data_IF_106154020952
#
_entry.id   IF_106154020952
#
_cell.length_a   1.000
_cell.length_b   1.000
_cell.length_c   1.000
_cell.angle_alpha   90.00
_cell.angle_beta   90.00
_cell.angle_gamma   90.00
#
_symmetry.space_group_name_H-M   'P 1'
#
loop_
_entity.id
_entity.type
_entity.pdbx_description
1 polymer ?
#
# COMPACT_ATOMS: atom_id res chain seq x y z
N UNK A 1 -10.33 -17.74 43.18
CA UNK A 1 -9.56 -16.91 42.31
C UNK A 1 -8.88 -16.69 41.80
N UNK A 2 -9.70 -16.27 41.05
CA UNK A 2 -9.89 -17.14 39.23
C UNK A 2 -8.95 -16.37 38.17
N UNK A 3 -7.87 -16.64 37.86
CA UNK A 3 -6.81 -16.06 37.22
C UNK A 3 -7.69 -15.58 35.82
N UNK A 4 -7.98 -14.82 35.52
CA UNK A 4 -8.40 -13.81 34.40
C UNK A 4 -7.12 -13.87 32.97
N UNK A 5 -7.60 -14.59 32.68
CA UNK A 5 -6.14 -14.48 31.73
C UNK A 5 -6.81 -13.39 30.75
N UNK A 6 -5.72 -12.87 30.77
CA UNK A 6 -5.51 -11.21 29.53
C UNK A 6 -5.16 -12.31 28.39
N UNK A 7 -6.40 -12.46 27.53
CA UNK A 7 -6.26 -12.33 25.97
C UNK A 7 -5.92 -11.41 25.22
N UNK A 8 -4.62 -11.16 24.92
CA UNK A 8 -3.85 -10.40 24.28
C UNK A 8 -4.86 -10.68 22.89
N UNK A 9 -5.19 -9.14 22.20
CA UNK A 9 -6.13 -9.02 20.78
C UNK A 9 -5.11 -9.41 20.03
N UNK A 10 -4.50 -10.96 19.35
CA UNK A 10 -3.88 -11.49 18.23
C UNK A 10 -4.12 -10.55 17.19
N UNK A 11 -3.52 -9.44 17.00
CA UNK A 11 -3.54 -8.87 15.64
C UNK A 11 -3.13 -9.81 14.16
N UNK A 12 -4.73 -10.79 14.28
CA UNK A 12 -4.51 -11.79 13.03
C UNK A 12 -4.43 -10.77 11.68
N UNK A 13 -2.82 -11.07 10.79
CA UNK A 13 -2.60 -10.85 9.68
C UNK A 13 -3.12 -11.75 8.94
N UNK A 14 -4.13 -11.51 8.39
CA UNK A 14 -4.81 -12.34 7.38
C UNK A 14 -3.35 -12.67 6.35
N UNK A 15 -3.55 -13.87 6.45
CA UNK A 15 -1.68 -14.60 5.62
C UNK A 15 -1.95 -13.95 3.87
N UNK A 16 -3.52 -14.73 3.40
CA UNK A 16 -4.14 -14.23 2.16
C UNK A 16 -3.99 -12.66 2.00
N UNK A 17 -3.81 -11.60 2.75
CA UNK A 17 -4.03 -10.07 2.50
C UNK A 17 -2.72 -9.82 2.58
N UNK A 18 -1.58 -10.41 3.45
CA UNK A 18 -0.30 -10.06 3.36
C UNK A 18 0.31 -10.53 1.96
N UNK A 19 -0.03 -11.91 1.42
CA UNK A 19 -0.03 -12.18 -0.13
C UNK A 19 0.12 -11.19 -1.16
N UNK A 20 -1.49 -10.82 -0.98
CA UNK A 20 -1.87 -9.13 -2.31
C UNK A 20 -1.08 -8.55 -1.93
N UNK A 21 -0.43 -7.79 -0.52
CA UNK A 21 0.04 -6.52 -0.57
C UNK A 21 1.34 -6.55 -1.10
N UNK A 22 2.09 -7.53 -0.62
CA UNK A 22 3.61 -8.21 -1.76
C UNK A 22 3.41 -7.96 -2.72
N UNK A 23 2.07 -9.04 -3.66
CA UNK A 23 2.54 -8.96 -4.94
C UNK A 23 1.97 -7.47 -5.14
N UNK A 24 1.31 -6.90 -4.82
CA UNK A 24 0.92 -5.41 -4.99
C UNK A 24 1.87 -4.90 -5.09
N UNK A 25 2.65 -4.55 -3.89
CA UNK A 25 4.47 -3.78 -3.51
C UNK A 25 5.43 -4.23 -5.27
N UNK A 26 5.37 -5.59 -5.51
CA UNK A 26 6.36 -6.34 -6.15
C UNK A 26 5.56 -5.32 -7.88
N UNK A 27 4.12 -5.37 -7.74
CA UNK A 27 3.79 -5.12 -9.47
C UNK A 27 3.91 -3.04 -9.07
N UNK A 28 3.95 -3.05 -8.28
CA UNK A 28 3.91 -1.22 -8.30
C UNK A 28 5.56 -1.11 -8.81
N UNK A 29 6.40 -1.57 -7.68
CA UNK A 29 8.13 -1.90 -8.02
C UNK A 29 7.99 -1.96 -9.95
N UNK A 30 7.70 -3.50 -10.39
CA UNK A 30 8.10 -3.46 -11.63
C UNK A 30 7.30 -2.90 -12.62
N UNK A 31 6.35 -1.92 -12.44
CA UNK A 31 5.78 -0.77 -13.45
C UNK A 31 6.24 0.42 -13.30
N UNK A 32 6.91 0.62 -12.04
CA UNK A 32 7.90 1.51 -12.43
C UNK A 32 9.09 1.83 -12.85
N UNK A 33 9.66 0.32 -13.16
CA UNK A 33 10.89 0.09 -13.99
C UNK A 33 10.36 -0.05 -15.62
N UNK A 34 9.42 -0.78 -15.33
CA UNK A 34 8.85 -0.94 -16.94
C UNK A 34 8.52 0.80 -17.48
N UNK A 35 8.05 1.60 -16.85
CA UNK A 35 7.47 2.84 -17.30
C UNK A 35 9.02 3.88 -17.63
N UNK A 36 10.35 3.58 -16.86
CA UNK A 36 10.83 4.79 -16.94
C UNK A 36 12.25 4.11 -17.91
N UNK A 37 12.19 2.69 -18.48
CA UNK A 37 13.16 2.07 -19.18
C UNK A 37 12.25 1.55 -20.41
N UNK A 38 11.32 0.56 -20.71
CA UNK A 38 10.87 -0.45 -21.25
C UNK A 38 10.02 0.82 -22.15
N UNK A 39 8.89 1.29 -21.86
CA UNK A 39 8.15 2.30 -22.79
C UNK A 39 8.98 3.47 -23.52
N UNK A 40 9.54 3.94 -22.75
CA UNK A 40 10.80 4.85 -23.57
C UNK A 40 11.31 4.48 -24.90
N UNK A 41 12.02 3.42 -24.50
CA UNK A 41 13.01 2.65 -25.52
C UNK A 41 12.04 2.20 -26.64
N UNK A 42 10.77 1.43 -26.17
CA UNK A 42 9.73 1.05 -27.11
C UNK A 42 9.15 1.85 -28.26
N UNK A 43 8.79 2.89 -27.56
CA UNK A 43 8.48 4.24 -28.39
C UNK A 43 9.00 5.14 -29.46
N UNK A 44 10.93 4.90 -28.80
CA UNK A 44 12.08 5.44 -29.72
C UNK A 44 12.30 4.18 -30.78
N UNK A 45 11.86 2.89 -30.55
CA UNK A 45 12.22 1.83 -31.71
C UNK A 45 10.97 2.16 -32.84
N UNK A 46 9.88 2.18 -32.23
CA UNK A 46 8.73 2.32 -33.23
C UNK A 46 8.35 3.70 -34.15
N UNK A 47 9.01 4.74 -33.54
CA UNK A 47 9.09 5.83 -34.04
C UNK A 47 10.20 6.18 -35.24
N UNK A 48 11.58 5.36 -34.67
CA UNK A 48 12.37 5.18 -35.65
C UNK A 48 11.85 4.38 -36.86
N UNK A 49 11.59 3.07 -36.80
CA UNK A 49 11.13 2.02 -37.92
C UNK A 49 9.97 2.48 -38.72
N UNK A 50 9.01 3.53 -38.05
CA UNK A 50 7.85 3.85 -38.85
C UNK A 50 7.86 4.93 -39.51
N UNK A 51 8.93 6.20 -39.80
CA UNK A 51 9.48 7.44 -39.50
C UNK A 51 8.25 8.66 -38.87
N UNK A 52 8.01 8.17 -38.08
CA UNK A 52 6.43 8.24 -37.11
C UNK A 52 6.48 9.67 -36.04
N UNK A 53 6.20 10.66 -35.56
CA UNK A 53 6.07 10.85 -34.16
C UNK A 53 5.25 10.72 -33.37
N UNK A 54 6.04 10.02 -32.08
CA UNK A 54 4.94 9.44 -31.27
C UNK A 54 4.95 10.21 -29.87
N UNK A 55 5.78 11.23 -29.56
CA UNK A 55 5.77 12.15 -29.10
C UNK A 55 4.24 12.20 -27.87
N UNK A 56 3.53 12.71 -28.49
CA UNK A 56 1.51 12.53 -27.78
C UNK A 56 1.54 11.56 -27.11
N UNK A 57 1.63 10.71 -28.29
CA UNK A 57 1.05 8.85 -27.61
C UNK A 57 1.89 8.58 -26.58
N UNK A 58 3.05 8.93 -26.36
CA UNK A 58 3.63 8.65 -25.52
C UNK A 58 3.65 9.07 -24.13
N UNK A 59 3.60 10.49 -24.19
CA UNK A 59 3.15 11.42 -22.92
C UNK A 59 1.64 11.23 -22.56
N UNK A 60 0.84 10.92 -23.49
CA UNK A 60 -0.47 10.25 -23.16
C UNK A 60 -0.46 8.62 -21.99
N UNK A 61 0.39 7.64 -23.08
CA UNK A 61 0.34 6.64 -22.37
C UNK A 61 1.08 6.89 -20.81
N UNK A 62 1.97 7.87 -20.67
CA UNK A 62 2.87 7.73 -19.60
C UNK A 62 1.98 8.62 -18.32
N UNK A 63 0.39 9.73 -18.61
CA UNK A 63 -0.40 10.11 -18.12
C UNK A 63 -1.41 8.89 -17.24
N UNK A 64 -1.85 7.90 -18.30
CA UNK A 64 -2.53 6.98 -18.05
C UNK A 64 -1.70 5.82 -16.78
N UNK A 65 -0.02 5.63 -16.93
CA UNK A 65 0.38 4.98 -16.38
C UNK A 65 0.76 5.62 -14.84
N UNK A 66 0.83 6.71 -14.60
CA UNK A 66 0.71 7.44 -13.51
C UNK A 66 -0.37 7.34 -12.53
N UNK A 67 -1.65 7.39 -13.42
CA UNK A 67 -2.70 7.49 -12.81
C UNK A 67 -2.86 5.60 -12.61
N UNK A 68 -2.71 4.94 -12.92
CA UNK A 68 -2.27 3.49 -12.19
C UNK A 68 -1.44 2.86 -11.13
N UNK A 69 -0.07 3.91 -11.29
CA UNK A 69 0.69 3.92 -10.29
C UNK A 69 0.29 4.29 -8.98
N UNK A 70 -0.74 5.58 -8.63
CA UNK A 70 -1.11 6.25 -8.00
C UNK A 70 -2.79 5.33 -7.18
N UNK A 71 -3.16 4.92 -8.14
CA UNK A 71 -4.16 4.11 -7.55
C UNK A 71 -4.05 3.05 -6.87
N UNK A 72 -2.54 1.95 -7.66
CA UNK A 72 -2.22 0.95 -6.81
C UNK A 72 -1.79 1.46 -5.62
N UNK A 73 -0.92 2.66 -5.49
CA UNK A 73 0.06 2.46 -4.10
C UNK A 73 -1.27 3.28 -2.74
N UNK A 74 -2.22 4.23 -3.35
CA UNK A 74 -3.52 5.01 -2.67
C UNK A 74 -3.90 3.70 -1.92
N UNK A 75 -4.46 2.37 -3.23
CA UNK A 75 -5.11 1.44 -2.50
C UNK A 75 -4.20 0.42 -1.64
N UNK A 76 -2.82 -0.02 -1.61
CA UNK A 76 -2.25 -0.15 -0.68
C UNK A 76 -2.11 0.16 0.80
N UNK A 77 -1.86 1.69 0.99
CA UNK A 77 -2.27 3.00 1.64
C UNK A 77 -3.46 2.74 2.79
N UNK A 78 -4.59 2.70 1.94
CA UNK A 78 -6.02 2.84 2.44
C UNK A 78 -5.64 1.81 3.20
N UNK A 79 -5.67 0.17 2.68
CA UNK A 79 -5.73 -1.04 3.46
C UNK A 79 -5.26 -0.66 5.12
N UNK A 80 -3.44 -0.11 5.03
CA UNK A 80 -2.99 -0.30 5.75
C UNK A 80 -3.71 1.01 7.17
N UNK A 81 -3.66 1.86 6.53
CA UNK A 81 -4.76 2.71 7.30
C UNK A 81 -5.79 2.44 7.84
N UNK A 82 -7.02 1.51 7.19
CA UNK A 82 -7.97 0.93 7.71
C UNK A 82 -7.58 -0.10 9.21
N UNK A 83 -6.68 -0.52 9.14
CA UNK A 83 -5.97 -2.02 10.06
C UNK A 83 -5.53 -0.54 11.39
N UNK A 84 -4.66 0.65 11.39
CA UNK A 84 -4.57 1.27 11.99
C UNK A 84 -5.62 1.91 12.81
N UNK A 85 -6.35 2.05 12.23
CA UNK A 85 -7.85 2.61 12.21
C UNK A 85 -8.04 2.13 13.49
N UNK A 86 -8.69 1.12 12.93
CA UNK A 86 -9.56 -0.36 13.68
C UNK A 86 -8.68 -0.37 15.12
N UNK A 87 -7.27 -0.21 15.10
CA UNK A 87 -6.35 -0.73 16.28
C UNK A 87 -6.63 0.42 16.77
N UNK A 88 -6.72 1.81 16.74
CA UNK A 88 -6.66 3.36 17.54
C UNK A 88 -7.96 3.08 18.15
N UNK A 89 -8.84 2.82 17.27
CA UNK A 89 -10.58 2.70 17.91
C UNK A 89 -10.23 1.86 18.91
N UNK A 90 -10.04 -0.07 18.91
CA UNK A 90 -10.17 -0.59 19.66
C UNK A 90 -9.90 -0.34 20.79
N UNK A 91 -8.05 -0.01 20.19
CA UNK A 91 -7.79 0.68 21.83
C UNK A 91 -8.01 1.38 22.78
N UNK A 92 -8.60 2.68 22.58
CA UNK A 92 -9.14 3.57 22.70
C UNK A 92 -10.64 3.56 23.40
N UNK A 93 -11.57 2.88 22.58
CA UNK A 93 -13.11 2.52 22.97
C UNK A 93 -13.54 1.76 23.26
N UNK A 94 -12.67 0.42 23.03
CA UNK A 94 -13.23 -1.12 23.60
C UNK A 94 -13.21 -1.08 25.14
N UNK A 95 -12.76 0.29 25.91
CA UNK A 95 -13.24 0.01 27.42
C UNK A 95 -11.90 -0.99 28.13
N UNK A 96 -11.34 -1.49 27.61
CA UNK A 96 -10.37 -2.44 28.03
C UNK A 96 -8.95 -1.53 29.24
N UNK A 97 -8.80 -0.31 28.90
CA UNK A 97 -8.17 0.73 29.36
C UNK A 97 -8.98 1.38 30.16
N UNK A 98 -8.43 1.88 31.61
CA UNK A 98 -9.51 2.46 32.12
C UNK A 98 -8.18 4.40 32.15
N UNK A 99 -8.42 5.14 31.20
CA UNK A 99 -7.36 6.27 30.89
C UNK A 99 -7.40 7.27 32.02
N UNK A 100 -8.16 6.92 32.68
CA UNK A 100 -7.67 8.38 33.73
C UNK A 100 -6.71 7.53 35.23
N UNK A 101 -6.84 6.17 35.15
CA UNK A 101 -5.98 5.62 36.05
C UNK A 101 -4.64 4.62 35.17
N UNK A 102 -4.78 5.04 34.15
CA UNK A 102 -3.42 4.22 33.26
C UNK A 102 -2.42 4.69 34.09
N UNK A 103 -1.42 3.42 34.13
CA UNK A 103 -0.26 3.96 34.91
C UNK A 103 0.97 5.18 33.33
N UNK A 104 1.80 5.71 34.04
CA UNK A 104 2.41 6.29 32.67
C UNK A 104 3.31 5.16 32.26
N UNK A 105 2.96 5.11 30.50
CA UNK A 105 3.77 4.14 29.88
C UNK A 105 5.03 4.69 30.27
N UNK A 106 6.16 3.50 30.64
CA UNK A 106 7.73 3.25 30.99
C UNK A 106 7.74 2.57 29.54
N UNK A 107 8.21 3.55 28.46
CA UNK A 107 8.91 2.65 27.22
C UNK A 107 9.61 1.90 27.20
N UNK A 108 9.06 0.68 27.20
CA UNK A 108 9.90 -0.47 27.52
C UNK A 108 11.19 -0.42 25.98
#
# INVERSE_FOLDING_TARGET
MDEETIVEPEVRIDPDKEEIDIRLLLTISNLSNFTTVYIPRLFKQFSEAFLSDMTNDLETLMDVVEQLDTLLLGDYIKRKAEIISEIIQTGVFSGKVDWLTAPKPTGG
#
